data_IF_650858358421
#
_entry.id   IF_650858358421
#
_cell.length_a   1.000
_cell.length_b   1.000
_cell.length_c   1.000
_cell.angle_alpha   90.00
_cell.angle_beta   90.00
_cell.angle_gamma   90.00
#
_symmetry.space_group_name_H-M   'P 1'
#
loop_
_entity.id
_entity.type
_entity.pdbx_description
1 polymer ?
#
# COMPACT_ATOMS: atom_id res chain seq x y z
N UNK A 1 -27.26 -10.68 -25.81
CA UNK A 1 -26.54 -11.07 -25.00
C UNK A 1 -24.95 -11.61 -26.23
N UNK A 2 -23.98 -10.54 -25.71
CA UNK A 2 -22.83 -10.45 -26.66
C UNK A 2 -21.83 -11.80 -26.24
N UNK A 3 -21.85 -13.21 -26.71
CA UNK A 3 -20.83 -14.18 -26.20
C UNK A 3 -19.53 -13.78 -27.05
N UNK A 4 -18.35 -13.48 -25.79
CA UNK A 4 -17.23 -13.51 -25.69
C UNK A 4 -16.81 -14.87 -26.02
N UNK A 5 -15.52 -14.98 -26.76
CA UNK A 5 -15.27 -16.45 -26.99
C UNK A 5 -13.79 -16.30 -27.02
N UNK A 6 -13.02 -17.23 -26.03
CA UNK A 6 -11.62 -16.92 -25.81
C UNK A 6 -11.14 -17.48 -26.77
N UNK A 7 -11.46 -18.42 -27.77
CA UNK A 7 -11.08 -19.59 -29.12
C UNK A 7 -12.17 -19.86 -29.78
N UNK A 8 -12.37 -19.41 -30.87
CA UNK A 8 -13.33 -20.34 -31.34
C UNK A 8 -11.90 -21.12 -32.76
N UNK A 9 -12.92 -22.25 -32.26
CA UNK A 9 -12.12 -23.08 -33.56
C UNK A 9 -13.56 -23.86 -34.54
N UNK A 10 -12.84 -23.97 -34.99
CA UNK A 10 -13.20 -23.44 -37.26
C UNK A 10 -13.04 -25.20 -37.66
N UNK A 11 -13.72 -26.52 -37.58
CA UNK A 11 -13.83 -27.35 -38.29
C UNK A 11 -14.14 -28.37 -37.07
N UNK A 12 -15.24 -29.38 -37.67
CA UNK A 12 -15.89 -30.52 -36.96
C UNK A 12 -14.78 -32.16 -37.24
N UNK A 13 -13.74 -31.87 -37.60
CA UNK A 13 -12.79 -32.93 -37.41
C UNK A 13 -12.19 -33.29 -36.23
N UNK A 14 -11.87 -34.52 -36.41
CA UNK A 14 -10.64 -35.58 -35.44
C UNK A 14 -9.47 -34.09 -34.92
N UNK A 15 -9.05 -33.43 -36.24
CA UNK A 15 -8.07 -32.47 -35.42
C UNK A 15 -8.65 -31.12 -34.70
N UNK A 16 -10.18 -30.80 -35.01
CA UNK A 16 -10.58 -30.06 -34.48
C UNK A 16 -11.06 -30.35 -33.05
N UNK A 17 -11.70 -31.28 -32.90
CA UNK A 17 -11.73 -31.76 -31.37
C UNK A 17 -10.77 -31.86 -30.69
N UNK A 18 -9.83 -32.72 -31.61
CA UNK A 18 -8.54 -33.18 -30.54
C UNK A 18 -7.82 -31.38 -29.96
N UNK A 19 -7.98 -30.54 -31.18
CA UNK A 19 -7.37 -28.95 -30.16
C UNK A 19 -8.41 -27.93 -29.08
N UNK A 20 -9.85 -28.97 -29.01
CA UNK A 20 -10.57 -28.32 -28.30
C UNK A 20 -10.42 -29.25 -27.21
N UNK A 21 -9.97 -30.62 -27.11
CA UNK A 21 -9.83 -30.94 -25.86
C UNK A 21 -8.07 -30.91 -25.35
N UNK A 22 -7.39 -30.44 -26.27
CA UNK A 22 -5.84 -30.27 -25.46
C UNK A 22 -6.06 -28.62 -25.17
N UNK A 23 -6.51 -28.13 -25.33
CA UNK A 23 -6.22 -26.12 -25.06
C UNK A 23 -5.99 -26.48 -23.82
N UNK A 24 -5.00 -25.90 -23.32
CA UNK A 24 -4.55 -25.43 -22.00
C UNK A 24 -5.30 -24.51 -21.32
N UNK A 25 -6.20 -24.77 -20.43
CA UNK A 25 -6.86 -23.79 -19.56
C UNK A 25 -6.02 -22.98 -18.43
N UNK A 26 -4.60 -22.55 -19.52
CA UNK A 26 -4.01 -21.89 -18.14
C UNK A 26 -4.70 -20.45 -17.91
N UNK A 27 -5.18 -20.36 -17.20
CA UNK A 27 -5.48 -19.00 -16.50
C UNK A 27 -4.27 -18.15 -15.96
N UNK A 28 -4.05 -17.68 -17.10
CA UNK A 28 -2.52 -16.26 -16.70
C UNK A 28 -3.68 -15.08 -16.23
N UNK A 29 -2.87 -14.37 -15.15
CA UNK A 29 -2.53 -13.77 -14.66
C UNK A 29 -1.26 -12.43 -14.27
N UNK A 30 -1.57 -11.43 -14.06
CA UNK A 30 -0.14 -11.23 -13.69
C UNK A 30 -0.36 -9.97 -12.80
N UNK A 31 0.98 -10.14 -12.11
CA UNK A 31 1.46 -9.04 -10.94
C UNK A 31 2.08 -7.60 -11.74
N UNK A 32 1.61 -6.88 -12.02
CA UNK A 32 1.94 -5.23 -12.46
C UNK A 32 2.73 -4.05 -11.42
N UNK A 33 3.84 -4.17 -11.43
CA UNK A 33 4.95 -3.43 -10.76
C UNK A 33 5.61 -2.25 -11.10
N UNK A 34 5.33 -0.98 -10.92
CA UNK A 34 6.05 -0.12 -11.27
C UNK A 34 7.37 -0.44 -11.58
N UNK A 35 8.28 -0.13 -13.01
CA UNK A 35 9.77 -0.48 -13.09
C UNK A 35 10.85 0.45 -11.93
N UNK A 36 10.37 1.64 -11.45
CA UNK A 36 11.56 2.01 -10.61
C UNK A 36 11.86 1.77 -9.34
N UNK A 37 10.67 0.75 -9.16
CA UNK A 37 10.52 -0.30 -7.54
C UNK A 37 11.33 -1.92 -8.28
N UNK A 38 12.11 -2.11 -8.52
CA UNK A 38 12.95 -2.91 -8.83
C UNK A 38 13.61 -3.83 -7.62
N UNK A 39 13.23 -3.13 -6.63
CA UNK A 39 14.21 -4.11 -5.68
C UNK A 39 12.77 -5.05 -4.80
N UNK A 40 11.60 -4.95 -5.32
CA UNK A 40 10.66 -5.97 -5.15
C UNK A 40 11.03 -7.10 -5.01
N UNK A 41 12.00 -7.81 -5.22
CA UNK A 41 12.63 -9.13 -5.11
C UNK A 41 13.35 -9.19 -4.10
N UNK A 42 13.76 -8.04 -3.25
CA UNK A 42 14.69 -8.21 -2.01
C UNK A 42 13.62 -8.65 -0.98
N UNK A 43 14.36 -9.30 -0.06
CA UNK A 43 13.23 -9.65 1.27
C UNK A 43 12.58 -8.61 2.15
N UNK A 44 13.82 -7.52 2.59
CA UNK A 44 13.14 -6.37 3.11
C UNK A 44 12.52 -5.50 2.28
N UNK A 45 12.24 -5.53 0.93
CA UNK A 45 11.48 -4.27 0.57
C UNK A 45 9.50 -4.78 0.56
N UNK A 46 9.15 -3.76 1.06
CA UNK A 46 7.74 -3.35 1.39
C UNK A 46 6.71 -4.56 0.26
N UNK A 47 7.42 -4.74 -0.99
CA UNK A 47 5.88 -5.64 -2.07
C UNK A 47 6.30 -7.02 -1.66
N UNK A 48 7.55 -7.25 -1.42
CA UNK A 48 8.18 -8.68 -1.42
C UNK A 48 7.15 -9.40 -0.67
N UNK A 49 6.34 -9.41 0.47
CA UNK A 49 5.97 -10.19 0.90
C UNK A 49 4.53 -10.08 0.49
N UNK A 50 3.97 -9.44 -0.51
CA UNK A 50 2.62 -8.92 -1.18
C UNK A 50 2.63 -9.98 -2.39
N UNK A 51 3.98 -9.97 -3.06
CA UNK A 51 4.23 -10.84 -4.26
C UNK A 51 4.12 -11.89 -3.88
N UNK A 52 4.82 -12.84 -2.48
CA UNK A 52 4.68 -14.41 -2.63
C UNK A 52 3.23 -14.32 -1.58
N UNK A 53 2.56 -13.36 -0.80
CA UNK A 53 1.51 -13.69 -0.53
C UNK A 53 0.15 -13.64 -1.74
N UNK A 54 0.40 -13.56 -2.42
CA UNK A 54 -0.26 -13.03 -4.16
C UNK A 54 -0.38 -14.99 -4.79
N UNK A 55 1.19 -15.04 -5.02
CA UNK A 55 1.71 -16.33 -5.82
C UNK A 55 0.64 -17.45 -4.56
N UNK A 56 1.40 -17.54 -3.63
CA UNK A 56 0.76 -18.66 -2.79
C UNK A 56 -0.82 -18.94 -3.00
N UNK A 57 -1.71 -17.93 -2.75
CA UNK A 57 -3.00 -18.40 -3.18
C UNK A 57 -3.21 -18.41 -4.91
N UNK A 58 -2.57 -17.61 -5.92
CA UNK A 58 -2.98 -17.74 -7.19
C UNK A 58 -2.36 -19.03 -7.65
N UNK A 59 -1.27 -19.84 -7.59
CA UNK A 59 -0.52 -20.74 -8.06
C UNK A 59 -1.02 -22.14 -7.56
N UNK A 60 -1.58 -22.34 -6.54
CA UNK A 60 -2.31 -23.51 -6.41
C UNK A 60 -3.67 -23.71 -6.59
N UNK A 61 -3.93 -22.60 -7.33
CA UNK A 61 -5.47 -22.32 -7.67
C UNK A 61 -5.44 -22.71 -9.42
N UNK A 62 -4.79 -22.63 -10.15
CA UNK A 62 -4.08 -23.49 -11.19
C UNK A 62 -3.95 -21.95 -11.81
N UNK A 63 -3.82 -21.17 -11.32
CA UNK A 63 -3.07 -19.42 -12.44
C UNK A 63 -1.69 -19.57 -12.60
N UNK A 64 -1.36 -19.24 -13.59
CA UNK A 64 -0.15 -18.83 -14.25
C UNK A 64 -0.21 -17.63 -13.69
N UNK A 65 1.11 -16.95 -13.08
CA UNK A 65 1.50 -15.97 -12.39
C UNK A 65 2.63 -15.42 -12.80
N UNK A 66 2.77 -13.86 -13.63
CA UNK A 66 3.79 -13.33 -14.22
C UNK A 66 3.81 -11.68 -13.24
N UNK A 67 5.21 -11.89 -13.11
CA UNK A 67 5.57 -10.38 -12.48
C UNK A 67 6.00 -9.84 -13.41
N UNK A 68 5.08 -8.41 -13.91
CA UNK A 68 5.58 -7.31 -15.18
C UNK A 68 5.90 -6.42 -14.31
N UNK A 69 7.19 -5.60 -14.81
CA UNK A 69 7.25 -4.56 -14.26
C UNK A 69 6.81 -3.85 -15.67
N UNK A 70 6.59 -2.31 -15.50
CA UNK A 70 6.13 -1.77 -15.81
C UNK A 70 6.31 -0.12 -15.71
N UNK A 71 7.09 0.83 -17.01
CA UNK A 71 7.22 1.96 -16.69
C UNK A 71 6.09 2.92 -17.77
N UNK A 72 6.27 4.05 -16.95
CA UNK A 72 5.52 5.68 -17.61
C UNK A 72 5.55 5.58 -19.30
N UNK A 73 6.20 5.00 -19.91
CA UNK A 73 6.69 5.56 -21.21
C UNK A 73 5.69 4.08 -22.30
N UNK A 74 5.74 3.11 -21.25
CA UNK A 74 4.53 1.89 -21.62
C UNK A 74 3.86 1.93 -21.51
N UNK A 75 2.95 2.86 -20.18
CA UNK A 75 1.91 3.36 -19.76
C UNK A 75 1.22 4.28 -20.85
N UNK A 76 2.13 4.91 -21.40
CA UNK A 76 1.87 6.20 -22.51
C UNK A 76 1.29 5.33 -23.74
N UNK A 77 2.07 4.75 -23.94
CA UNK A 77 1.85 3.79 -25.24
C UNK A 77 0.88 3.43 -25.62
N UNK A 78 0.13 2.55 -25.09
CA UNK A 78 -1.09 1.70 -24.88
C UNK A 78 -2.01 1.63 -24.11
N UNK A 79 -3.58 1.50 -23.81
CA UNK A 79 -4.04 1.48 -22.83
C UNK A 79 -4.13 0.02 -21.95
N UNK A 80 -4.63 0.17 -20.44
CA UNK A 80 -4.20 -0.85 -19.97
C UNK A 80 -4.78 -2.32 -20.89
N UNK A 81 -6.16 -2.11 -20.90
CA UNK A 81 -7.09 -3.47 -21.36
C UNK A 81 -6.29 -4.22 -22.96
N UNK A 82 -5.54 -2.98 -23.70
CA UNK A 82 -4.99 -3.91 -24.94
C UNK A 82 -3.18 -4.17 -24.56
N UNK A 83 -3.09 -3.56 -23.35
CA UNK A 83 -1.82 -4.36 -22.67
C UNK A 83 -2.49 -5.83 -22.38
N UNK A 84 -3.23 -5.77 -21.99
CA UNK A 84 -3.36 -7.46 -21.10
C UNK A 84 -4.00 -8.04 -22.10
N UNK A 85 -4.48 -7.72 -22.82
CA UNK A 85 -5.19 -8.34 -24.47
C UNK A 85 -3.67 -9.21 -25.20
N UNK A 86 -2.80 -8.12 -25.75
CA UNK A 86 -1.60 -8.71 -26.00
C UNK A 86 -0.36 -9.45 -25.49
N UNK A 87 -0.49 -9.61 -24.17
CA UNK A 87 0.16 -10.72 -23.41
C UNK A 87 -0.54 -11.82 -22.81
N UNK A 88 -2.04 -11.94 -23.21
CA UNK A 88 -2.90 -12.89 -22.92
C UNK A 88 -3.45 -13.19 -21.16
N UNK A 89 -3.27 -11.85 -20.37
CA UNK A 89 -3.47 -11.49 -19.34
C UNK A 89 -5.42 -11.68 -19.19
N UNK A 90 -5.69 -12.65 -18.32
CA UNK A 90 -7.12 -12.20 -18.06
C UNK A 90 -7.66 -11.36 -16.89
N UNK A 91 -6.33 -11.23 -15.94
CA UNK A 91 -6.23 -9.93 -14.89
C UNK A 91 -5.13 -9.77 -14.24
N UNK A 92 -5.02 -8.67 -13.75
CA UNK A 92 -3.94 -7.82 -12.97
C UNK A 92 -4.37 -8.02 -11.63
N UNK A 93 -2.96 -7.91 -10.72
CA UNK A 93 -2.89 -7.15 -9.22
C UNK A 93 -1.60 -6.18 -9.31
N UNK A 94 -1.94 -5.02 -9.15
CA UNK A 94 -1.58 -3.72 -9.48
C UNK A 94 -0.67 -3.31 -8.46
N UNK A 95 0.27 -2.90 -8.40
CA UNK A 95 1.49 -2.80 -7.05
C UNK A 95 2.30 -1.67 -6.83
N UNK A 96 2.32 -0.43 -6.29
CA UNK A 96 2.65 0.79 -6.60
C UNK A 96 2.80 2.04 -7.32
N UNK A 97 2.14 1.94 -8.12
CA UNK A 97 1.30 3.12 -8.95
C UNK A 97 1.29 4.36 -8.01
N UNK A 98 1.06 5.13 -8.89
CA UNK A 98 0.79 6.35 -8.32
C UNK A 98 -0.22 7.31 -8.98
N UNK A 99 -0.83 8.37 -8.14
CA UNK A 99 -2.14 8.90 -9.00
C UNK A 99 -1.82 9.85 -10.13
N UNK A 100 -0.74 9.86 -10.52
CA UNK A 100 -0.08 10.14 -11.62
C UNK A 100 0.02 9.29 -13.02
N UNK A 101 0.08 8.03 -12.75
CA UNK A 101 0.14 7.18 -13.51
C UNK A 101 -0.97 7.13 -14.61
N UNK A 102 -0.61 7.08 -15.54
CA UNK A 102 -1.09 6.68 -17.29
C UNK A 102 -2.62 6.16 -16.61
N UNK A 103 -2.02 5.02 -16.46
CA UNK A 103 -3.16 4.12 -16.28
C UNK A 103 -4.14 3.84 -15.04
N UNK A 104 -3.98 4.97 -14.07
CA UNK A 104 -5.19 5.27 -13.93
C UNK A 104 -6.09 5.53 -13.65
N UNK A 105 -5.77 6.44 -14.98
CA UNK A 105 -7.25 7.02 -16.28
C UNK A 105 -7.80 5.37 -16.71
N UNK A 106 -7.39 4.79 -17.12
CA UNK A 106 -7.43 3.72 -17.95
C UNK A 106 -8.55 2.25 -16.74
N UNK A 107 -7.58 2.45 -15.75
CA UNK A 107 -9.15 1.83 -14.61
C UNK A 107 -10.01 2.22 -14.56
N UNK A 108 -10.51 3.46 -14.67
CA UNK A 108 -12.24 3.81 -14.22
C UNK A 108 -12.92 3.12 -15.54
N UNK A 109 -12.40 2.82 -16.68
CA UNK A 109 -13.13 2.54 -17.66
C UNK A 109 -12.82 1.14 -18.14
N UNK A 110 -11.82 0.52 -17.79
CA UNK A 110 -11.61 -0.71 -17.87
C UNK A 110 -12.15 -1.75 -17.95
N UNK A 111 -12.73 -2.60 -18.61
CA UNK A 111 -13.15 -3.80 -19.19
C UNK A 111 -12.18 -5.26 -18.77
N UNK A 112 -10.80 -5.43 -18.48
CA UNK A 112 -10.09 -6.34 -17.61
C UNK A 112 -9.98 -6.12 -16.05
N UNK A 113 -10.32 -7.39 -15.67
CA UNK A 113 -10.26 -6.88 -14.40
C UNK A 113 -8.89 -6.68 -13.58
N UNK A 114 -8.59 -5.64 -12.27
CA UNK A 114 -7.84 -5.01 -12.03
C UNK A 114 -7.93 -5.19 -10.49
N UNK A 115 -7.02 -5.57 -9.98
CA UNK A 115 -7.18 -4.86 -8.07
C UNK A 115 -5.72 -4.01 -7.77
N UNK A 116 -6.36 -3.08 -7.48
CA UNK A 116 -5.27 -1.90 -7.02
C UNK A 116 -4.73 -2.32 -5.35
N UNK A 117 -3.52 -2.16 -5.00
CA UNK A 117 -3.10 -2.38 -3.99
C UNK A 117 -2.80 -0.46 -3.53
N UNK A 118 -3.24 -0.54 -2.64
CA UNK A 118 -3.03 0.85 -2.11
C UNK A 118 -3.71 2.42 -3.09
N UNK A 119 -4.77 1.86 -4.03
CA UNK A 119 -5.15 2.97 -4.66
C UNK A 119 -6.41 2.35 -4.86
N UNK A 120 -7.43 3.60 -5.09
CA UNK A 120 -8.89 3.32 -5.04
C UNK A 120 -9.47 3.45 -6.18
N UNK A 121 -9.88 3.55 -6.98
CA UNK A 121 -11.07 3.93 -8.18
C UNK A 121 -12.26 3.33 -7.73
N UNK A 122 -13.59 4.76 -7.96
CA UNK A 122 -14.66 4.76 -7.60
C UNK A 122 -15.40 4.57 -9.10
N UNK A 123 -16.37 3.69 -9.28
CA UNK A 123 -17.70 3.16 -10.17
C UNK A 123 -17.08 2.75 -10.89
N UNK A 124 -16.19 1.83 -11.21
CA UNK A 124 -15.61 0.68 -12.09
C UNK A 124 -16.03 -0.49 -11.94
N UNK A 125 -17.15 -1.47 -12.00
CA UNK A 125 -17.01 -2.78 -11.36
C UNK A 125 -16.07 -4.10 -11.88
N UNK A 126 -15.40 -3.80 -12.79
CA UNK A 126 -13.67 -4.43 -13.07
C UNK A 126 -12.92 -3.99 -11.90
N UNK A 127 -13.03 -3.23 -11.33
CA UNK A 127 -11.80 -2.88 -10.12
C UNK A 127 -11.78 -3.20 -9.37
N UNK A 128 -11.09 -3.41 -8.24
CA UNK A 128 -11.14 -3.59 -6.49
C UNK A 128 -10.02 -2.54 -6.10
N UNK A 129 -10.03 -2.52 -4.89
CA UNK A 129 -8.82 -2.07 -3.60
C UNK A 129 -8.48 -2.94 -2.99
N UNK A 130 -7.50 -3.39 -2.99
CA UNK A 130 -6.68 -3.94 -1.89
C UNK A 130 -5.88 -3.17 -0.48
N UNK A 131 -5.89 -3.44 0.81
CA UNK A 131 -5.03 -2.11 1.54
C UNK A 131 -5.91 -2.77 2.86
N UNK A 132 -4.69 -1.89 3.63
CA UNK A 132 -4.88 -1.89 5.22
C UNK A 132 -6.23 -0.69 5.94
N UNK A 133 -7.00 -1.24 6.53
CA UNK A 133 -7.56 0.06 6.92
C UNK A 133 -6.85 1.53 7.78
N UNK A 134 -6.73 2.33 7.14
CA UNK A 134 -5.67 3.32 7.40
C UNK A 134 -6.85 4.38 8.78
N UNK A 135 -8.16 4.40 8.63
CA UNK A 135 -8.54 4.53 9.61
C UNK A 135 -8.13 4.08 10.77
N UNK A 136 -8.29 3.00 11.15
CA UNK A 136 -8.32 2.28 12.07
C UNK A 136 -6.40 2.32 12.83
N UNK A 137 -5.69 2.37 11.57
CA UNK A 137 -4.81 2.43 11.89
C UNK A 137 -4.05 3.82 12.59
N UNK A 138 -4.22 4.83 12.11
CA UNK A 138 -4.73 5.93 12.59
C UNK A 138 -5.27 6.37 14.05
N UNK A 139 -6.43 5.43 14.23
CA UNK A 139 -6.60 5.49 15.12
C UNK A 139 -5.88 4.75 16.42
N UNK A 140 -5.69 4.16 16.10
CA UNK A 140 -4.41 2.92 17.32
C UNK A 140 -3.36 3.89 17.59
N UNK A 141 -2.56 4.35 16.69
CA UNK A 141 -1.38 5.11 16.59
C UNK A 141 -1.97 6.55 17.88
N UNK A 142 -3.06 7.50 17.59
CA UNK A 142 -3.41 8.51 18.14
C UNK A 142 -4.10 7.89 19.56
N UNK A 143 -4.63 7.11 19.56
CA UNK A 143 -5.58 6.61 20.91
C UNK A 143 -4.23 6.14 21.81
N UNK A 144 -3.47 5.18 20.99
CA UNK A 144 -2.34 5.12 21.85
C UNK A 144 -1.65 6.31 22.57
N UNK A 145 -0.99 7.47 21.88
CA UNK A 145 -0.09 8.03 22.44
C UNK A 145 -1.02 9.17 23.46
N UNK A 146 -2.23 9.52 23.06
CA UNK A 146 -3.37 10.24 24.11
C UNK A 146 -2.98 8.71 25.42
N UNK A 147 -3.59 7.78 25.01
CA UNK A 147 -3.43 7.10 26.68
C UNK A 147 -2.20 7.57 27.22
N UNK A 148 -1.18 7.75 27.00
CA UNK A 148 0.18 8.16 27.09
C UNK A 148 0.21 9.33 27.98
N UNK A 149 -0.45 10.15 27.95
CA UNK A 149 -0.82 11.68 27.84
C UNK A 149 -0.15 13.14 26.86
N UNK A 150 0.33 12.35 25.60
CA UNK A 150 0.66 12.99 25.26
C UNK A 150 -0.41 13.80 24.35
N UNK A 151 -0.33 15.38 24.33
CA UNK A 151 -1.46 15.98 23.77
C UNK A 151 -0.90 17.18 22.48
N UNK A 152 0.39 16.82 22.66
CA UNK A 152 0.74 17.88 21.43
C UNK A 152 1.69 16.76 20.33
N UNK A 153 1.00 16.44 19.84
CA UNK A 153 1.64 14.74 18.63
C UNK A 153 1.50 15.95 17.01
N UNK A 154 2.49 15.61 16.83
CA UNK A 154 2.74 16.15 14.78
C UNK A 154 2.52 14.64 14.58
N UNK A 155 2.32 15.37 12.97
CA UNK A 155 2.68 14.07 11.93
C UNK A 155 3.28 14.45 10.93
N UNK A 156 4.25 13.42 10.36
CA UNK A 156 4.69 13.54 9.45
C UNK A 156 4.62 12.74 8.45
N UNK A 157 4.79 13.05 7.02
CA UNK A 157 4.59 12.12 5.48
C UNK A 157 5.66 12.68 5.08
N UNK A 158 5.61 11.79 3.81
CA UNK A 158 6.12 11.33 2.46
C UNK A 158 5.19 12.39 1.78
N UNK A 159 5.37 12.90 0.68
CA UNK A 159 4.64 13.39 -0.47
C UNK A 159 3.16 12.88 -0.25
N UNK A 160 2.36 13.51 -0.47
CA UNK A 160 0.65 12.74 -0.68
C UNK A 160 0.23 12.54 -2.09
N UNK A 161 1.09 11.89 -3.02
CA UNK A 161 1.06 11.72 -4.36
C UNK A 161 0.38 10.23 -4.74
N UNK A 162 0.60 9.73 -3.21
CA UNK A 162 -0.67 8.41 -3.01
C UNK A 162 -1.94 8.57 -2.55
N UNK A 163 -2.73 7.76 -2.84
CA UNK A 163 -4.16 7.79 -2.32
C UNK A 163 -4.36 7.31 -1.08
N UNK A 164 -3.38 6.02 -0.42
CA UNK A 164 -3.11 5.88 1.13
C UNK A 164 -2.16 6.83 1.93
N UNK A 165 -1.75 7.92 1.14
CA UNK A 165 -0.88 8.84 2.29
C UNK A 165 -2.18 9.61 2.52
N UNK A 166 -2.52 10.36 1.52
CA UNK A 166 -4.26 11.29 1.39
C UNK A 166 -4.93 10.66 3.09
N UNK A 167 -5.26 9.54 2.56
CA UNK A 167 -6.71 8.55 3.74
C UNK A 167 -5.63 8.66 4.95
N UNK A 168 -4.24 8.34 5.32
CA UNK A 168 -4.02 8.45 6.21
C UNK A 168 -3.28 9.53 7.26
N UNK A 169 -2.75 10.64 6.53
CA UNK A 169 -3.50 12.32 6.38
C UNK A 169 -5.18 12.50 6.79
N UNK A 170 -5.92 12.14 6.43
CA UNK A 170 -6.91 12.37 6.76
C UNK A 170 -7.66 11.65 8.09
N UNK A 171 -7.48 10.04 7.83
CA UNK A 171 -7.45 9.40 9.06
C UNK A 171 -6.75 10.25 10.53
N UNK A 172 -5.57 10.74 10.22
CA UNK A 172 -5.07 11.38 11.47
C UNK A 172 -5.66 12.35 11.92
N UNK A 173 -6.26 13.74 10.81
CA UNK A 173 -6.78 14.55 11.31
C UNK A 173 -7.98 14.30 12.03
N UNK A 174 -8.78 13.34 11.61
CA UNK A 174 -10.17 12.88 12.46
C UNK A 174 -10.09 12.06 13.59
N UNK A 175 -8.76 11.62 13.95
CA UNK A 175 -8.49 10.84 14.81
C UNK A 175 -7.72 11.84 16.30
N UNK A 176 -7.01 12.91 15.62
CA UNK A 176 -6.95 14.24 16.90
C UNK A 176 -8.06 14.47 17.00
N UNK A 177 -9.06 14.84 16.26
CA UNK A 177 -10.36 15.66 16.64
C UNK A 177 -11.17 15.08 17.81
N UNK A 178 -11.43 13.62 17.23
CA UNK A 178 -12.17 12.93 18.16
C UNK A 178 -11.27 12.41 19.75
N UNK A 179 -10.62 12.64 19.73
CA UNK A 179 -10.02 12.86 20.83
C UNK A 179 -9.89 14.48 21.83
N UNK A 180 -10.22 15.11 21.18
CA UNK A 180 -10.16 16.65 21.16
C UNK A 180 -8.61 17.39 21.47
N UNK A 181 -7.62 16.54 20.66
CA UNK A 181 -6.32 16.75 20.55
C UNK A 181 -6.45 18.14 19.40
N UNK A 182 -5.38 19.02 19.79
CA UNK A 182 -5.43 20.30 18.42
C UNK A 182 -4.22 19.85 17.46
N UNK A 183 -4.58 20.05 16.47
CA UNK A 183 -4.00 20.25 14.91
C UNK A 183 -3.82 21.66 14.79
N UNK A 184 -2.66 21.93 13.77
CA UNK A 184 -2.24 23.03 13.02
C UNK A 184 -1.02 22.93 12.17
N UNK A 185 -1.18 24.00 11.28
CA UNK A 185 -0.16 23.89 10.41
C UNK A 185 1.50 23.58 10.72
N UNK A 186 1.97 23.91 12.08
CA UNK A 186 2.62 24.05 12.70
C UNK A 186 2.87 22.39 13.47
N UNK A 187 1.80 21.46 13.51
CA UNK A 187 2.25 19.63 13.35
C UNK A 187 1.68 19.45 12.94
N UNK A 188 2.22 19.46 11.48
CA UNK A 188 1.85 18.79 10.02
C UNK A 188 2.89 19.07 9.00
N UNK A 189 3.91 18.18 8.81
CA UNK A 189 4.75 18.24 7.82
C UNK A 189 4.69 17.38 6.65
N UNK A 190 4.98 17.63 5.44
CA UNK A 190 4.72 16.64 4.65
C UNK A 190 5.63 17.33 3.44
N UNK A 191 6.19 16.14 3.18
CA UNK A 191 7.44 16.93 1.88
C UNK A 191 7.75 15.63 1.51
N UNK A 192 8.11 15.66 -0.25
CA UNK A 192 8.56 14.49 -1.13
C UNK A 192 9.87 13.94 -0.58
N UNK A 193 11.22 15.15 -0.20
CA UNK A 193 12.57 14.40 0.09
C UNK A 193 12.59 14.20 1.63
N UNK A 194 13.23 13.30 1.62
CA UNK A 194 13.51 13.19 3.27
C UNK A 194 14.44 14.34 4.38
N UNK A 195 15.16 14.60 3.28
CA UNK A 195 16.05 16.03 4.00
C UNK A 195 15.01 16.76 3.96
N UNK A 196 14.28 17.33 3.04
CA UNK A 196 13.09 18.71 3.78
C UNK A 196 12.29 18.11 5.25
N UNK A 197 11.74 16.81 5.36
CA UNK A 197 11.24 16.11 6.59
C UNK A 197 12.45 16.49 7.24
N UNK A 198 13.39 16.26 7.78
CA UNK A 198 14.78 16.33 8.87
C UNK A 198 14.74 18.01 8.51
N UNK A 199 15.17 18.40 8.22
CA UNK A 199 15.63 20.18 7.95
C UNK A 199 14.36 20.88 8.00
N UNK A 200 13.24 20.33 7.83
CA UNK A 200 12.52 21.71 7.34
C UNK A 200 11.01 21.68 8.52
N UNK A 201 11.15 20.25 8.94
CA UNK A 201 9.14 19.62 9.33
C UNK A 201 10.15 19.50 10.97
N UNK A 202 11.15 18.75 11.05
CA UNK A 202 11.11 18.43 12.26
C UNK A 202 12.31 19.13 13.28
N UNK A 203 12.67 20.05 13.08
CA UNK A 203 12.83 21.58 13.76
C UNK A 203 11.97 22.20 14.08
N UNK A 204 10.90 22.72 13.41
CA UNK A 204 9.76 22.90 13.69
C UNK A 204 8.63 22.45 14.67
N UNK A 205 8.98 21.31 14.55
CA UNK A 205 7.92 20.02 15.58
C UNK A 205 8.22 20.57 17.05
N UNK A 206 9.98 20.57 16.88
CA UNK A 206 10.86 20.47 18.53
C UNK A 206 10.85 21.53 19.16
N UNK A 207 10.80 23.03 18.39
CA UNK A 207 10.55 24.51 18.76
C UNK A 207 9.34 24.60 18.82
N UNK A 208 8.12 23.97 18.78
CA UNK A 208 6.75 23.76 19.21
C UNK A 208 6.60 23.01 20.48
N UNK A 209 7.47 22.66 21.08
CA UNK A 209 7.68 21.26 22.07
C UNK A 209 6.21 20.49 21.86
N UNK A 210 6.42 20.00 20.58
CA UNK A 210 6.10 18.13 19.90
C UNK A 210 6.22 17.08 21.05
N UNK A 211 5.64 16.47 21.69
CA UNK A 211 5.93 15.43 22.38
C UNK A 211 5.94 13.80 22.10
N UNK A 212 5.33 14.12 20.57
CA UNK A 212 5.26 12.44 19.85
C UNK A 212 5.09 13.20 18.45
N UNK A 213 5.71 12.13 17.75
CA UNK A 213 5.30 12.04 16.25
C UNK A 213 5.08 11.11 15.20
N UNK A 214 3.82 10.91 15.23
CA UNK A 214 3.47 9.77 13.90
C UNK A 214 3.92 9.87 12.96
N UNK A 215 4.62 8.97 11.80
CA UNK A 215 5.47 8.80 10.65
C UNK A 215 4.64 7.72 10.16
N UNK A 216 4.35 8.94 8.70
CA UNK A 216 3.55 7.50 7.84
C UNK A 216 3.81 6.48 7.01
N UNK A 217 5.56 6.10 7.35
CA UNK A 217 6.27 5.13 7.30
C UNK A 217 7.17 4.68 8.22
N UNK A 218 7.71 3.86 8.52
CA UNK A 218 8.74 3.51 9.18
C UNK A 218 9.94 3.50 8.61
N UNK A 219 10.32 4.06 7.37
CA UNK A 219 11.77 4.49 7.10
C UNK A 219 11.80 5.70 7.40
N UNK A 220 11.11 6.42 7.27
CA UNK A 220 11.17 8.21 8.01
C UNK A 220 10.66 8.07 9.22
N UNK A 221 10.45 7.37 9.62
CA UNK A 221 9.94 7.04 11.50
C UNK A 221 11.54 6.71 12.18
N UNK A 222 12.57 5.92 11.43
CA UNK A 222 13.60 5.48 11.80
C UNK A 222 14.51 6.61 11.34
N UNK A 223 14.33 7.39 10.49
CA UNK A 223 15.29 8.72 9.51
C UNK A 223 14.90 9.74 11.10
N UNK A 224 13.84 10.08 11.00
CA UNK A 224 13.11 11.14 12.17
C UNK A 224 13.78 10.74 13.65
N UNK A 225 13.82 9.34 14.03
CA UNK A 225 14.22 8.97 15.35
C UNK A 225 15.65 9.10 15.40
N UNK A 226 16.49 8.99 14.28
CA UNK A 226 17.88 8.88 14.11
C UNK A 226 18.43 10.46 14.08
N UNK A 227 17.67 11.58 13.69
CA UNK A 227 18.46 12.83 13.67
C UNK A 227 17.84 13.31 15.26
N UNK A 228 16.51 13.05 15.53
CA UNK A 228 16.08 13.56 17.05
C UNK A 228 17.53 13.47 18.01
N UNK A 229 18.05 11.96 18.05
CA UNK A 229 19.10 11.34 18.91
C UNK A 229 19.93 12.26 18.75
N UNK A 230 20.58 12.66 16.82
CA UNK A 230 21.76 13.47 16.46
C UNK A 230 21.48 14.84 17.19
N UNK A 231 19.99 15.20 17.25
CA UNK A 231 19.97 16.56 18.18
C UNK A 231 19.97 17.01 19.67
N UNK A 232 20.40 15.61 20.07
CA UNK A 232 20.20 15.56 21.42
C UNK A 232 19.08 15.13 22.35
N UNK A 233 18.19 14.11 21.45
CA UNK A 233 16.65 14.06 22.37
C UNK A 233 16.86 12.66 22.71
N UNK A 234 16.44 11.96 23.85
CA UNK A 234 16.01 10.72 24.09
C UNK A 234 15.13 10.45 23.97
N UNK A 235 15.30 9.26 23.23
CA UNK A 235 13.76 8.65 22.68
C UNK A 235 13.54 7.09 23.36
N UNK A 236 12.56 7.06 24.22
CA UNK A 236 11.06 7.55 24.49
C UNK A 236 10.84 9.31 25.05
N UNK A 237 11.95 8.95 25.73
CA UNK A 237 11.89 10.30 27.67
C UNK A 237 11.68 11.27 26.98
N UNK A 238 12.25 12.17 26.00
CA UNK A 238 11.96 13.75 25.84
C UNK A 238 10.34 13.53 24.43
N UNK A 239 10.73 12.48 23.54
CA UNK A 239 10.16 12.62 22.30
C UNK A 239 9.64 10.76 22.13
N UNK A 240 8.07 10.60 21.95
CA UNK A 240 7.80 9.14 21.43
C UNK A 240 7.52 9.87 19.78
N UNK A 241 8.05 8.28 18.98
CA UNK A 241 8.06 7.96 17.71
C UNK A 241 6.98 6.74 16.96
N UNK A 242 6.28 7.20 16.59
CA UNK A 242 5.43 6.01 15.95
C UNK A 242 5.87 5.73 14.10
N UNK A 243 6.15 4.89 13.86
CA UNK A 243 6.14 4.54 12.10
C UNK A 243 4.93 3.57 11.82
N UNK A 244 4.94 3.21 10.79
CA UNK A 244 3.87 2.43 9.96
C UNK A 244 4.44 1.74 8.73
N UNK A 245 3.69 -0.07 8.77
CA UNK A 245 4.22 -0.53 7.95
C UNK A 245 4.53 -2.03 8.28
N UNK A 246 5.44 -1.93 9.70
CA UNK A 246 6.38 -2.95 10.28
C UNK A 246 7.07 -3.83 9.94
N UNK A 247 8.04 -2.49 8.97
CA UNK A 247 8.73 -3.47 8.41
C UNK A 247 10.23 -3.66 9.27
N UNK A 248 11.05 -4.49 8.28
CA UNK A 248 12.12 -5.26 9.62
C UNK A 248 12.93 -4.39 10.25
N UNK A 249 13.41 -2.87 9.36
CA UNK A 249 13.86 -1.66 9.94
C UNK A 249 13.66 -1.33 11.31
N UNK A 250 11.83 -1.38 11.83
CA UNK A 250 11.37 -0.89 12.98
C UNK A 250 11.69 -1.91 13.78
N UNK A 251 12.13 -2.94 13.74
CA UNK A 251 12.80 -4.04 14.81
C UNK A 251 14.30 -3.85 14.90
N UNK A 252 14.91 -3.09 13.96
CA UNK A 252 16.56 -2.80 14.03
C UNK A 252 17.12 -1.38 14.62
N UNK A 253 16.12 -0.38 14.84
CA UNK A 253 16.17 0.77 15.45
C UNK A 253 16.52 0.96 16.97
N UNK A 254 17.52 1.79 17.46
CA UNK A 254 17.85 1.84 18.42
C UNK A 254 17.30 3.26 19.21
N UNK A 255 16.27 3.30 20.16
CA UNK A 255 15.27 1.67 20.46
C UNK A 255 14.64 1.44 19.21
N UNK A 256 14.08 0.20 19.95
CA UNK A 256 13.17 -0.41 18.88
C UNK A 256 11.87 0.07 18.29
N UNK A 257 11.41 1.09 17.31
CA UNK A 257 10.41 1.44 16.74
C UNK A 257 9.19 1.10 16.73
N UNK A 258 8.18 1.34 17.30
CA UNK A 258 6.89 1.10 17.63
C UNK A 258 6.16 1.61 16.26
N UNK A 259 5.06 0.56 15.73
CA UNK A 259 4.71 0.88 14.54
C UNK A 259 3.46 0.59 14.35
N UNK A 260 2.34 0.53 13.32
CA UNK A 260 1.39 -0.43 12.45
C UNK A 260 1.66 -1.33 11.98
N UNK A 261 1.27 -2.28 11.94
CA UNK A 261 1.12 -3.33 11.43
C UNK A 261 0.84 -3.20 10.51
N UNK A 262 1.17 -3.49 8.84
CA UNK A 262 0.35 -4.24 7.89
C UNK A 262 1.25 -5.61 7.06
N UNK A 263 -0.18 -6.59 7.68
CA UNK A 263 0.29 -7.98 7.05
C UNK A 263 0.08 -7.89 5.66
N UNK A 264 1.64 -7.89 4.94
CA UNK A 264 1.72 -7.56 4.05
C UNK A 264 1.43 -9.21 2.96
N UNK A 265 1.79 -9.71 3.80
CA UNK A 265 1.58 -11.58 3.63
C UNK A 265 -0.20 -11.83 2.97
N UNK A 266 -0.66 -11.60 3.79
CA UNK A 266 -2.04 -11.73 4.14
C UNK A 266 -2.88 -10.45 3.01
N UNK A 267 -2.00 -9.10 3.07
CA UNK A 267 -2.55 -8.46 1.97
C UNK A 267 -2.64 -8.68 0.24
N UNK A 268 -1.28 -9.37 0.24
CA UNK A 268 -0.97 -10.18 -0.84
C UNK A 268 -2.19 -11.56 -1.59
N UNK A 269 -2.33 -12.40 0.04
CA UNK A 269 -3.57 -13.02 -0.50
C UNK A 269 -4.87 -12.70 -0.92
N UNK A 270 -5.13 -11.63 0.17
CA UNK A 270 -6.31 -10.82 -0.15
C UNK A 270 -6.69 -10.19 -1.81
N UNK A 271 -4.91 -9.93 -2.09
CA UNK A 271 -5.04 -9.58 -3.46
C UNK A 271 -5.80 -10.24 -4.54
N UNK A 272 -4.96 -11.31 -4.45
CA UNK A 272 -5.69 -13.11 -5.10
C UNK A 272 -7.00 -13.34 -4.79
N UNK A 273 -7.76 -13.41 -3.73
CA UNK A 273 -9.24 -13.06 -3.18
C UNK A 273 -9.74 -11.96 -3.82
N UNK A 274 -9.83 -10.89 -4.09
CA UNK A 274 -10.26 -10.13 -4.44
C UNK A 274 -10.05 -10.15 -6.06
N UNK A 275 -8.91 -10.40 -6.99
CA UNK A 275 -8.85 -10.76 -8.30
C UNK A 275 -9.66 -11.83 -9.03
N UNK A 276 -9.66 -13.00 -7.91
CA UNK A 276 -10.74 -14.15 -7.97
C UNK A 276 -12.20 -13.62 -8.16
N UNK A 277 -12.10 -13.28 -7.00
CA UNK A 277 -13.91 -12.44 -7.60
C UNK A 277 -14.45 -11.65 -8.31
N UNK A 278 -13.72 -10.85 -9.12
CA UNK A 278 -13.68 -10.03 -10.03
C UNK A 278 -13.98 -10.73 -10.92
N UNK A 279 -13.04 -12.01 -11.38
CA UNK A 279 -12.89 -13.10 -12.94
C UNK A 279 -14.18 -14.13 -12.36
N UNK A 280 -14.76 -14.22 -11.13
CA UNK A 280 -16.24 -14.66 -11.32
C UNK A 280 -17.03 -14.23 -11.84
N UNK A 281 -16.81 -12.53 -11.58
CA UNK A 281 -17.85 -11.52 -11.95
C UNK A 281 -18.76 -11.17 -10.72
N UNK A 282 -17.89 -11.33 -9.04
CA UNK A 282 -18.43 -10.51 -8.44
C UNK A 282 -18.14 -9.29 -7.87
N UNK A 283 -19.23 -8.37 -8.24
CA UNK A 283 -18.61 -6.78 -8.35
C UNK A 283 -18.02 -5.99 -6.97
N UNK A 284 -16.64 -6.63 -6.60
CA UNK A 284 -16.39 -6.18 -5.12
C UNK A 284 -15.39 -4.85 -5.52
N UNK A 285 -15.71 -3.92 -4.42
CA UNK A 285 -15.18 -2.51 -4.68
C UNK A 285 -13.71 -2.41 -3.69
N UNK A 286 -13.69 -2.72 -2.75
CA UNK A 286 -12.77 -2.74 -1.38
C UNK A 286 -12.80 -4.06 -0.37
N UNK A 287 -11.80 -4.34 -0.34
CA UNK A 287 -10.80 -5.01 0.43
C UNK A 287 -9.68 -4.69 1.21
N UNK A 288 -10.33 -4.67 2.97
CA UNK A 288 -9.57 -4.30 4.01
C UNK A 288 -9.68 -5.24 4.89
N UNK A 289 -7.97 -5.10 5.31
CA UNK A 289 -7.54 -5.83 6.18
C UNK A 289 -7.45 -5.08 8.02
N UNK A 290 -7.52 -5.24 8.76
CA UNK A 290 -7.47 -4.69 9.85
C UNK A 290 -6.02 -4.38 10.25
N UNK A 291 -5.56 -3.40 10.56
CA UNK A 291 -4.49 -2.45 11.10
C UNK A 291 -4.03 -3.10 13.01
N UNK A 292 -2.86 -2.93 13.18
CA UNK A 292 -2.45 -4.03 14.59
C UNK A 292 -1.15 -3.17 14.82
N UNK A 293 -1.12 -2.51 16.15
CA UNK A 293 -0.14 -1.77 17.05
C UNK A 293 0.76 -2.08 17.71
N UNK A 294 2.10 -2.47 16.51
CA UNK A 294 2.84 -2.82 17.35
C UNK A 294 4.01 -2.29 18.52
N UNK A 295 3.46 -2.40 19.37
CA UNK A 295 3.85 -1.48 20.75
C UNK A 295 5.87 -2.34 20.35
N UNK A 296 6.42 -0.95 21.12
CA UNK A 296 7.92 -1.33 20.98
C UNK A 296 8.87 -0.56 22.03
N UNK A 297 9.78 0.01 21.80
CA UNK A 297 10.34 1.12 23.31
C UNK A 297 11.02 1.98 22.39
N UNK A 298 10.02 2.82 21.63
CA UNK A 298 10.30 4.22 21.23
C UNK A 298 9.29 5.37 21.49
N UNK A 299 8.34 4.49 22.40
CA UNK A 299 7.02 5.10 22.67
C UNK A 299 7.19 5.26 24.22
N UNK A 300 6.64 6.15 25.18
CA UNK A 300 7.02 6.28 26.50
C UNK A 300 6.37 7.38 26.58
N UNK A 301 5.74 7.62 28.26
CA UNK A 301 4.73 8.33 28.55
C UNK A 301 5.60 9.76 28.41
N UNK A 302 4.41 11.14 28.31
CA UNK A 302 4.64 11.95 28.21
C UNK A 302 5.82 13.06 28.65
N UNK A 303 7.32 13.43 28.67
CA UNK A 303 7.56 14.02 29.69
C UNK A 303 6.92 14.90 30.49
N UNK A 304 7.66 14.84 31.77
CA UNK A 304 6.73 15.57 32.81
C UNK A 304 7.48 16.97 32.86
#
# INVERSE_FOLDING_TARGET
MNTVYDVIIVGTGAAGLFCALNFPETKKVCIIIEKENMRYQEPHHFAYDILVGFRQMAEPAGFDVEIVPVDIKTQRSQHYDVFMLKHDYIGAFVVGFSLSDPWIQDFKVSRTPAVLFDNYMVGNPSTAYVGIDNEEGMELAVSYLAGLGHRKIAYLSSSLGARVLQARHAAFLRSMHQHGLKTSPATIGCSYYLSECMEKHLPRFLENGITAIICNQDTLASATLTQCQQLGFQIPDDISIIGFDDLPIAACTSPPLTTIRQDRLELGKSGFFALSSLLNHIPISTYLLHAQLIQRESTGKVPS
#
